data_IF_052180261557
#
_entry.id   IF_052180261557
#
_cell.length_a   1.000
_cell.length_b   1.000
_cell.length_c   1.000
_cell.angle_alpha   90.00
_cell.angle_beta   90.00
_cell.angle_gamma   90.00
#
_symmetry.space_group_name_H-M   'P 1'
#
loop_
_entity.id
_entity.type
_entity.pdbx_description
1 polymer ?
#
# COMPACT_ATOMS: atom_id res chain seq x y z
N UNK A 1 -2.45 -2.70 19.72
CA UNK A 1 -2.63 -3.61 18.16
C UNK A 1 -1.30 -3.75 18.46
N UNK A 2 -0.12 -2.89 18.18
CA UNK A 2 1.33 -3.37 17.65
C UNK A 2 1.92 -3.89 18.96
N UNK A 3 1.92 -3.21 20.11
CA UNK A 3 2.19 -3.84 21.22
C UNK A 3 1.96 -5.25 21.42
N UNK A 4 0.58 -6.00 21.42
CA UNK A 4 0.34 -7.01 21.67
C UNK A 4 1.33 -8.06 20.62
N UNK A 5 0.83 -7.62 19.50
CA UNK A 5 2.10 -8.87 18.59
C UNK A 5 3.15 -8.59 18.41
N UNK A 6 3.99 -7.78 19.06
CA UNK A 6 5.33 -7.44 18.75
C UNK A 6 5.94 -8.45 20.43
N UNK A 7 4.93 -8.08 21.46
CA UNK A 7 5.49 -8.16 22.74
C UNK A 7 5.25 -9.69 22.78
N UNK A 8 3.76 -10.38 22.55
CA UNK A 8 3.66 -11.43 22.40
C UNK A 8 4.10 -12.85 21.86
N UNK A 9 4.41 -12.17 21.01
CA UNK A 9 4.69 -13.29 19.63
C UNK A 9 3.67 -14.07 19.22
N UNK A 10 2.26 -13.44 19.51
CA UNK A 10 1.04 -13.61 18.78
C UNK A 10 1.20 -13.78 17.56
N UNK A 11 0.13 -14.44 16.55
CA UNK A 11 -0.20 -14.22 15.07
C UNK A 11 -1.08 -13.15 15.37
N UNK A 12 -0.89 -12.50 14.10
CA UNK A 12 -1.76 -10.93 14.33
C UNK A 12 -3.03 -11.61 14.41
N UNK A 13 -3.77 -12.32 13.85
CA UNK A 13 -4.78 -12.71 13.37
C UNK A 13 -6.03 -12.78 15.14
N UNK A 14 -5.03 -13.51 16.01
CA UNK A 14 -5.28 -13.70 17.59
C UNK A 14 -5.56 -12.27 17.85
N UNK A 15 -4.17 -11.46 18.41
CA UNK A 15 -4.41 -10.50 18.82
C UNK A 15 -5.32 -9.39 18.31
N UNK A 16 -5.44 -9.49 16.54
CA UNK A 16 -6.98 -8.86 16.70
C UNK A 16 -8.60 -9.28 17.10
N UNK A 17 -8.69 -10.61 17.30
CA UNK A 17 -9.39 -11.24 18.01
C UNK A 17 -9.74 -10.77 19.36
N UNK A 18 -8.92 -10.65 20.34
CA UNK A 18 -8.86 -10.40 21.76
C UNK A 18 -9.42 -8.47 21.90
N UNK A 19 -8.39 -8.11 21.19
CA UNK A 19 -8.70 -6.13 21.28
C UNK A 19 -10.14 -6.19 20.74
N UNK A 20 -10.56 -6.77 19.84
CA UNK A 20 -12.25 -6.77 19.65
C UNK A 20 -12.94 -7.15 20.39
N UNK A 21 -12.73 -8.33 21.09
CA UNK A 21 -13.54 -9.23 22.33
C UNK A 21 -13.45 -8.76 23.50
N UNK A 22 -12.25 -7.61 23.72
CA UNK A 22 -11.49 -6.95 25.04
C UNK A 22 -12.69 -5.45 24.64
N UNK A 23 -12.91 -4.72 23.39
CA UNK A 23 -13.47 -4.34 23.17
C UNK A 23 -14.83 -4.42 23.10
N UNK A 24 -16.07 -5.23 23.21
CA UNK A 24 -16.94 -5.39 23.11
C UNK A 24 -17.66 -5.93 24.28
N UNK A 25 -16.60 -6.44 25.16
CA UNK A 25 -16.79 -7.00 26.41
C UNK A 25 -17.37 -5.83 27.78
N UNK A 26 -16.14 -5.07 26.94
CA UNK A 26 -15.90 -3.56 27.92
C UNK A 26 -16.90 -2.65 28.04
N UNK A 27 -17.07 -2.33 26.32
CA UNK A 27 -18.20 -1.50 26.51
C UNK A 27 -19.52 -2.26 26.08
N UNK A 28 -20.01 -3.55 26.32
CA UNK A 28 -20.80 -4.04 26.82
C UNK A 28 -22.33 -3.69 25.60
N UNK A 29 -21.71 -4.14 24.13
CA UNK A 29 -22.37 -4.29 23.08
C UNK A 29 -23.00 -4.67 22.92
N UNK A 30 -24.99 -4.05 22.83
CA UNK A 30 -25.72 -4.83 22.57
C UNK A 30 -25.54 -5.57 21.30
N UNK A 31 -26.51 -6.94 21.50
CA UNK A 31 -26.37 -7.40 19.74
C UNK A 31 -26.70 -6.68 18.93
N UNK A 32 -27.83 -6.35 18.51
CA UNK A 32 -28.01 -5.61 17.77
C UNK A 32 -26.78 -3.76 17.03
N UNK A 33 -26.36 -3.65 17.99
CA UNK A 33 -25.27 -3.09 17.93
C UNK A 33 -24.33 -3.47 17.06
N UNK A 34 -23.96 -4.56 17.39
CA UNK A 34 -23.10 -5.47 16.55
C UNK A 34 -23.24 -5.81 15.09
N UNK A 35 -24.50 -5.97 14.96
CA UNK A 35 -24.98 -6.03 13.75
C UNK A 35 -25.28 -5.00 13.04
N UNK A 36 -25.52 -3.69 13.43
CA UNK A 36 -24.82 -2.31 12.90
C UNK A 36 -23.56 -2.00 12.16
N UNK A 37 -22.98 -2.59 13.32
CA UNK A 37 -21.47 -2.29 13.08
C UNK A 37 -20.82 -3.26 11.66
N UNK A 38 -21.19 -4.81 11.67
CA UNK A 38 -21.20 -5.48 10.78
C UNK A 38 -21.46 -5.41 9.30
N UNK A 39 -22.94 -4.22 9.32
CA UNK A 39 -23.54 -3.76 8.15
C UNK A 39 -22.46 -2.84 7.42
N UNK A 40 -21.96 -1.82 8.26
CA UNK A 40 -21.42 -0.36 8.43
C UNK A 40 -19.55 -1.08 7.95
N UNK A 41 -19.03 -2.52 8.10
CA UNK A 41 -18.07 -2.50 8.32
C UNK A 41 -18.14 -3.30 6.58
N UNK A 42 -19.19 -3.66 6.14
CA UNK A 42 -19.29 -4.75 4.93
C UNK A 42 -19.36 -3.41 3.78
N UNK A 43 -18.18 -3.26 3.44
CA UNK A 43 -18.21 -2.53 1.86
C UNK A 43 -18.09 -2.89 0.53
N UNK A 44 -19.19 -2.77 0.15
CA UNK A 44 -19.59 -3.40 -0.99
C UNK A 44 -18.09 -2.85 -2.70
N UNK A 45 -18.03 -1.66 -2.43
CA UNK A 45 -17.07 -1.11 -3.07
C UNK A 45 -15.56 -1.81 -3.07
N UNK A 46 -15.20 -2.13 -1.67
CA UNK A 46 -14.05 -2.25 -1.46
C UNK A 46 -14.43 -4.59 -2.09
N UNK A 47 -15.06 -5.17 -2.48
CA UNK A 47 -15.56 -6.40 -2.91
C UNK A 47 -15.29 -6.17 -4.42
N UNK A 48 -15.86 -5.02 -4.98
CA UNK A 48 -15.74 -4.91 -6.21
C UNK A 48 -14.48 -4.62 -6.87
N UNK A 49 -13.47 -3.54 -6.21
CA UNK A 49 -12.59 -3.12 -6.10
C UNK A 49 -11.22 -4.79 -5.69
N UNK A 50 -11.18 -5.21 -5.04
CA UNK A 50 -9.87 -6.29 -4.76
C UNK A 50 -11.11 -7.38 -5.99
N UNK A 51 -12.39 -7.40 -6.51
CA UNK A 51 -12.76 -8.70 -7.95
C UNK A 51 -12.03 -8.02 -9.36
N UNK A 52 -12.39 -6.77 -9.15
CA UNK A 52 -11.39 -6.03 -10.52
C UNK A 52 -9.81 -5.88 -10.63
N UNK A 53 -9.58 -5.70 -9.24
CA UNK A 53 -7.92 -6.35 -8.98
C UNK A 53 -7.47 -7.52 -9.51
N UNK A 54 -8.26 -8.55 -9.12
CA UNK A 54 -7.97 -9.67 -9.29
C UNK A 54 -8.41 -10.40 -11.11
N UNK A 55 -9.48 -9.86 -11.20
CA UNK A 55 -9.51 -9.78 -13.01
C UNK A 55 -8.84 -9.26 -13.66
N UNK A 56 -8.02 -8.06 -13.58
CA UNK A 56 -7.24 -7.43 -14.29
C UNK A 56 -5.87 -7.98 -14.07
N UNK A 57 -5.42 -8.57 -13.11
CA UNK A 57 -4.20 -9.09 -12.89
C UNK A 57 -4.24 -10.32 -13.50
N UNK A 58 -5.10 -11.53 -13.98
CA UNK A 58 -5.11 -12.34 -14.76
C UNK A 58 -5.54 -12.29 -15.95
N UNK A 59 -6.44 -11.04 -16.36
CA UNK A 59 -6.01 -10.80 -18.18
C UNK A 59 -4.30 -10.14 -18.39
N UNK A 60 -3.74 -9.65 -17.33
CA UNK A 60 -2.39 -9.38 -17.81
C UNK A 60 -1.65 -10.56 -17.20
N UNK A 61 -1.81 -11.07 -17.00
CA UNK A 61 -1.07 -12.57 -17.08
C UNK A 61 -1.36 -13.58 -18.30
N UNK A 62 -2.60 -13.96 -18.40
CA UNK A 62 -3.01 -14.35 -19.74
C UNK A 62 -2.80 -13.87 -21.17
N UNK A 63 -2.50 -12.86 -20.98
CA UNK A 63 -1.83 -12.12 -22.02
C UNK A 63 -0.55 -11.69 -22.57
N UNK A 64 0.08 -12.33 -21.17
CA UNK A 64 1.35 -12.46 -21.94
C UNK A 64 2.69 -10.65 -21.54
N UNK A 65 1.36 -10.22 -20.84
CA UNK A 65 2.18 -8.36 -20.88
C UNK A 65 2.75 -8.53 -19.94
N UNK A 66 2.58 -9.53 -18.69
CA UNK A 66 3.19 -9.34 -17.56
C UNK A 66 5.20 -10.15 -17.49
N UNK A 67 4.92 -11.06 -18.38
CA UNK A 67 6.18 -11.25 -18.94
C UNK A 67 6.92 -10.22 -19.79
N UNK A 68 5.89 -9.66 -21.41
CA UNK A 68 6.40 -8.89 -22.40
C UNK A 68 6.83 -7.67 -21.34
N UNK A 69 6.46 -7.22 -20.40
CA UNK A 69 6.56 -5.67 -19.48
C UNK A 69 8.16 -6.26 -18.92
N UNK A 70 8.19 -7.49 -18.37
CA UNK A 70 9.23 -7.86 -17.65
C UNK A 70 10.58 -7.86 -18.48
N UNK A 71 10.32 -8.68 -19.63
CA UNK A 71 11.41 -8.78 -20.78
C UNK A 71 12.15 -7.48 -21.27
N UNK A 72 11.10 -6.37 -21.47
CA UNK A 72 11.63 -4.86 -22.03
C UNK A 72 11.97 -4.12 -21.16
N UNK A 73 11.66 -4.31 -19.52
CA UNK A 73 12.66 -3.62 -18.71
C UNK A 73 14.33 -4.41 -18.65
N UNK A 74 14.42 -5.68 -18.76
CA UNK A 74 15.42 -5.87 -18.75
C UNK A 74 16.12 -5.90 -19.82
N UNK A 75 15.84 -5.87 -20.91
CA UNK A 75 16.63 -5.70 -22.40
C UNK A 75 16.74 -3.89 -22.29
N UNK A 76 16.11 -2.84 -21.65
CA UNK A 76 16.73 -1.82 -21.53
C UNK A 76 17.70 -1.47 -20.39
N UNK A 77 17.93 -2.71 -19.56
CA UNK A 77 19.23 -2.64 -18.82
C UNK A 77 18.83 -1.54 -17.59
N UNK A 78 17.36 -1.75 -17.16
CA UNK A 78 16.82 -0.72 -16.08
C UNK A 78 16.96 -1.41 -14.68
N UNK A 79 17.72 -0.58 -13.46
CA UNK A 79 17.98 -1.20 -12.53
C UNK A 79 16.72 -1.64 -11.59
N UNK A 80 16.42 -2.73 -11.60
CA UNK A 80 15.19 -3.25 -10.66
C UNK A 80 14.68 -2.26 -9.69
N UNK A 81 15.52 -1.81 -8.93
CA UNK A 81 15.33 -0.76 -7.95
C UNK A 81 14.17 0.22 -8.36
N UNK A 82 14.89 0.66 -9.36
CA UNK A 82 14.60 2.12 -10.33
C UNK A 82 12.94 1.92 -10.85
N UNK A 83 12.38 0.16 -11.05
CA UNK A 83 11.02 0.34 -11.83
C UNK A 83 10.13 0.18 -10.73
N UNK A 84 10.66 -0.37 -9.18
CA UNK A 84 10.29 -0.97 -7.83
C UNK A 84 9.65 0.40 -7.55
N UNK A 85 10.35 1.60 -7.43
CA UNK A 85 9.95 2.59 -7.61
C UNK A 85 9.45 3.75 -8.21
N UNK A 86 9.21 3.80 -9.27
CA UNK A 86 8.98 4.53 -10.42
C UNK A 86 7.38 4.38 -10.43
N UNK A 87 7.16 2.93 -10.58
CA UNK A 87 5.98 2.49 -11.28
C UNK A 87 4.65 2.43 -10.16
N UNK A 88 4.97 2.32 -9.17
CA UNK A 88 3.79 2.16 -7.87
C UNK A 88 4.19 3.51 -7.30
N UNK A 89 5.38 4.71 -7.11
CA UNK A 89 5.26 6.02 -6.93
C UNK A 89 4.44 6.79 -8.62
N UNK A 90 4.48 6.49 -9.08
CA UNK A 90 3.53 7.18 -10.15
C UNK A 90 2.30 6.85 -10.12
N UNK A 91 2.06 6.07 -10.24
CA UNK A 91 0.33 5.40 -10.10
C UNK A 91 -0.05 6.01 -8.65
N UNK A 92 0.86 5.97 -7.31
CA UNK A 92 0.19 6.64 -6.35
C UNK A 92 0.02 7.89 -6.10
N UNK A 93 1.00 8.60 -6.41
CA UNK A 93 0.91 10.04 -7.16
C UNK A 93 -0.15 10.45 -8.31
N UNK A 94 -0.15 9.82 -9.25
CA UNK A 94 -1.53 10.06 -10.07
C UNK A 94 -2.98 9.60 -9.53
N UNK A 95 -2.96 8.99 -8.71
CA UNK A 95 -4.24 8.13 -8.11
C UNK A 95 -4.56 9.40 -6.53
N UNK A 96 -3.28 9.14 -5.60
CA UNK A 96 -4.18 9.34 -4.15
C UNK A 96 -4.80 8.22 -3.60
N UNK A 97 -4.78 7.18 -4.24
CA UNK A 97 -5.56 5.94 -3.55
C UNK A 97 -4.49 5.11 -3.35
N UNK A 98 -4.44 4.15 -2.11
CA UNK A 98 -2.96 3.34 -2.34
C UNK A 98 -3.33 1.84 -2.63
N UNK A 99 -4.91 1.71 -2.65
CA UNK A 99 -4.99 0.08 -3.57
C UNK A 99 -4.96 0.20 -5.00
N UNK A 100 -4.93 1.33 -5.60
CA UNK A 100 -4.61 1.86 -6.97
C UNK A 100 -3.06 1.31 -7.33
N UNK A 101 -2.37 1.79 -6.72
CA UNK A 101 -1.09 1.02 -6.73
C UNK A 101 -0.74 -0.08 -6.54
N UNK A 102 -1.36 -0.47 -5.51
CA UNK A 102 -1.27 -2.03 -5.15
C UNK A 102 -1.87 -2.67 -6.35
N UNK A 103 -3.07 -2.51 -6.35
CA UNK A 103 -3.88 -3.36 -8.24
C UNK A 103 -3.06 -3.09 -9.22
N UNK A 104 -2.50 -2.20 -9.66
CA UNK A 104 -1.92 -1.83 -10.86
C UNK A 104 -0.65 -2.49 -10.98
N UNK A 105 0.42 -2.47 -9.81
CA UNK A 105 1.97 -2.43 -10.24
C UNK A 105 2.37 -3.82 -9.82
N UNK A 106 1.75 -4.21 -8.30
CA UNK A 106 1.97 -5.66 -8.13
C UNK A 106 1.97 -6.88 -9.04
N UNK A 107 0.94 -6.43 -9.79
CA UNK A 107 0.75 -7.72 -10.55
C UNK A 107 2.16 -7.90 -11.68
N UNK A 108 2.37 -7.02 -12.57
CA UNK A 108 3.60 -6.51 -13.04
C UNK A 108 5.06 -7.09 -12.23
N UNK A 109 5.04 -6.82 -11.14
CA UNK A 109 6.34 -7.22 -10.25
C UNK A 109 6.02 -8.86 -9.93
N UNK A 110 5.07 -9.39 -9.99
CA UNK A 110 5.67 -10.97 -10.46
C UNK A 110 5.94 -11.36 -11.01
N UNK A 111 5.93 -10.75 -12.51
CA UNK A 111 6.63 -11.42 -13.47
C UNK A 111 8.12 -11.28 -13.13
N UNK A 112 7.88 -9.77 -12.86
CA UNK A 112 9.75 -9.17 -12.84
C UNK A 112 10.57 -9.80 -11.46
N UNK A 113 10.05 -10.28 -10.53
CA UNK A 113 10.73 -10.86 -9.18
C UNK A 113 11.10 -12.37 -9.39
N UNK A 114 10.39 -12.73 -10.40
CA UNK A 114 10.55 -14.60 -10.51
C UNK A 114 9.43 -15.73 -9.69
N UNK A 115 9.59 -16.44 -9.96
CA UNK A 115 9.00 -17.29 -8.97
C UNK A 115 10.17 -18.27 -7.83
N UNK A 116 9.64 -17.37 -6.89
CA UNK A 116 10.51 -18.08 -5.28
C UNK A 116 11.91 -17.99 -5.24
N UNK A 117 12.72 -16.98 -4.08
CA UNK A 117 11.69 -16.71 -3.33
C UNK A 117 11.49 -15.55 -3.07
N UNK A 118 9.86 -15.16 -3.06
CA UNK A 118 9.28 -13.84 -3.03
C UNK A 118 10.49 -12.61 -1.97
N UNK A 119 11.14 -12.04 -2.58
CA UNK A 119 11.99 -10.97 -1.95
C UNK A 119 11.29 -10.04 -0.97
N UNK A 120 10.52 -10.36 -0.03
CA UNK A 120 9.86 -9.56 0.88
C UNK A 120 10.53 -7.92 1.10
N UNK A 121 11.76 -8.30 0.81
CA UNK A 121 12.38 -6.52 1.22
C UNK A 121 12.57 -5.67 -0.26
N UNK A 122 12.33 -6.08 -1.15
CA UNK A 122 11.77 -5.36 -2.32
C UNK A 122 9.76 -4.87 -2.26
N UNK A 123 9.18 -6.13 -2.11
CA UNK A 123 8.12 -5.84 -2.31
C UNK A 123 7.78 -4.80 -1.02
N UNK A 124 8.52 -4.73 0.16
CA UNK A 124 8.39 -3.36 0.89
C UNK A 124 8.92 -2.28 0.28
N UNK A 125 9.83 -2.14 -0.30
CA UNK A 125 10.41 -0.95 -0.84
C UNK A 125 9.24 -0.75 -1.84
N UNK A 126 8.78 -1.69 -2.61
CA UNK A 126 7.74 -0.75 -3.86
C UNK A 126 6.91 -0.80 -3.05
N UNK A 127 5.89 -0.90 -2.15
CA UNK A 127 5.26 -0.52 -1.14
C UNK A 127 5.30 0.77 -0.67
N UNK A 128 6.51 1.11 -0.13
CA UNK A 128 7.14 2.38 0.80
C UNK A 128 6.97 3.56 -0.22
N UNK A 129 7.86 3.33 -1.41
CA UNK A 129 7.47 4.05 -2.61
C UNK A 129 6.55 4.40 -3.00
N UNK A 130 5.02 3.64 -3.52
CA UNK A 130 3.73 3.89 -3.31
C UNK A 130 3.05 5.00 -2.55
N UNK A 131 3.12 3.93 -1.56
CA UNK A 131 2.52 5.16 -0.26
C UNK A 131 3.53 6.69 -0.72
N UNK A 132 4.73 7.02 -0.39
CA UNK A 132 5.13 7.99 -0.52
C UNK A 132 4.46 8.62 -1.64
N UNK A 133 4.19 7.89 -3.08
CA UNK A 133 3.35 8.63 -3.86
C UNK A 133 2.19 9.06 -3.87
N UNK A 134 1.49 7.93 -2.97
CA UNK A 134 -0.21 8.81 -2.46
C UNK A 134 0.41 9.56 -1.58
N UNK A 135 1.19 9.95 -0.71
CA UNK A 135 1.12 10.92 0.29
C UNK A 135 1.20 12.75 -0.61
N UNK A 136 2.58 12.28 -1.06
CA UNK A 136 2.63 13.58 -2.56
C UNK A 136 1.58 14.47 -3.21
N UNK A 137 0.60 13.34 -3.37
CA UNK A 137 -0.09 13.29 -4.11
C UNK A 137 -1.46 14.57 -4.17
N UNK A 138 -1.28 15.67 -5.33
CA UNK A 138 -2.19 16.60 -4.85
C UNK A 138 -4.09 16.57 -4.79
N UNK A 139 -4.14 15.19 -5.47
CA UNK A 139 -5.20 14.67 -5.80
C UNK A 139 -6.02 14.13 -4.10
N UNK A 140 -5.05 13.78 -3.04
CA UNK A 140 -5.29 12.89 -2.06
C UNK A 140 -5.71 13.83 -1.20
N UNK A 141 -7.44 13.09 -1.10
CA UNK A 141 -8.34 14.17 0.01
C UNK A 141 -7.97 14.96 1.01
N UNK A 142 -7.16 13.47 2.33
CA UNK A 142 -6.91 14.41 3.16
C UNK A 142 -5.84 15.70 3.26
N UNK A 143 -4.86 15.70 1.85
CA UNK A 143 -3.95 16.99 2.05
C UNK A 143 -5.09 17.71 1.42
N UNK A 144 -5.50 17.41 0.76
CA UNK A 144 -7.06 19.18 -0.01
C UNK A 144 -7.54 19.54 1.44
N UNK A 145 -7.96 18.42 1.80
CA UNK A 145 -9.34 18.90 3.06
C UNK A 145 -8.28 19.83 4.29
N UNK A 146 -7.33 19.10 4.45
CA UNK A 146 -6.38 20.00 5.46
C UNK A 146 -5.75 20.99 5.43
N UNK A 147 -5.42 21.48 3.99
CA UNK A 147 -5.03 22.48 3.50
C UNK A 147 -6.16 23.82 3.55
N UNK A 148 -7.10 23.57 3.10
CA UNK A 148 -8.73 23.95 2.99
C UNK A 148 -8.63 24.48 4.35
N UNK A 149 -8.90 23.33 5.09
CA UNK A 149 -9.54 23.63 6.51
C UNK A 149 -8.25 24.48 7.78
N UNK A 150 -7.50 24.08 7.79
CA UNK A 150 -6.55 25.08 8.15
C UNK A 150 -5.72 26.47 7.72
N UNK A 151 -6.58 26.51 6.28
CA UNK A 151 -6.02 27.85 5.16
C UNK A 151 -4.65 28.05 5.16
N UNK A 152 -3.84 27.06 5.28
CA UNK A 152 -2.51 26.71 5.04
C UNK A 152 -2.30 26.69 3.51
N UNK A 153 -0.61 27.47 3.78
CA UNK A 153 -0.17 27.75 2.54
C UNK A 153 0.31 26.02 1.87
N UNK A 154 -0.08 25.82 0.59
CA UNK A 154 -0.22 24.39 -0.17
C UNK A 154 1.76 24.13 -0.23
N UNK A 155 2.36 25.41 -0.88
CA UNK A 155 4.02 25.27 -0.76
C UNK A 155 4.76 24.99 0.13
N UNK A 156 4.20 25.56 1.32
CA UNK A 156 4.35 25.28 2.82
C UNK A 156 4.27 23.95 2.99
N UNK A 157 3.53 23.71 2.85
CA UNK A 157 3.05 21.96 3.53
C UNK A 157 3.27 20.68 2.50
N UNK A 158 3.93 21.21 1.16
CA UNK A 158 4.63 20.52 0.16
C UNK A 158 6.08 19.95 0.94
N UNK A 159 6.36 21.12 1.17
CA UNK A 159 8.09 21.32 1.35
C UNK A 159 7.89 20.46 2.77
N UNK A 160 7.22 20.81 3.45
CA UNK A 160 7.19 20.25 4.77
C UNK A 160 6.90 18.35 4.99
N UNK A 161 5.96 18.01 3.72
CA UNK A 161 5.84 16.62 3.24
C UNK A 161 7.29 15.98 2.57
N UNK A 162 7.66 16.85 1.55
CA UNK A 162 8.83 16.04 0.83
C UNK A 162 10.54 15.68 1.67
N UNK A 163 10.46 16.38 2.75
CA UNK A 163 11.42 15.55 3.74
C UNK A 163 11.21 14.31 4.01
N UNK A 164 10.35 14.00 4.91
CA UNK A 164 9.74 12.65 5.32
C UNK A 164 9.38 11.83 4.75
N UNK A 165 8.92 12.19 3.39
CA UNK A 165 8.61 11.37 2.30
C UNK A 165 9.92 10.24 1.59
N UNK A 166 10.71 11.14 1.54
CA UNK A 166 11.98 11.23 1.05
C UNK A 166 13.04 10.37 2.28
N UNK A 167 12.96 11.11 3.41
CA UNK A 167 13.40 10.03 4.58
C UNK A 167 12.95 8.36 4.64
N UNK A 168 11.54 8.06 4.23
CA UNK A 168 11.25 6.87 4.36
C UNK A 168 11.18 5.88 3.02
N UNK A 169 11.20 6.87 1.97
CA UNK A 169 12.02 5.93 0.99
C UNK A 169 13.03 5.58 0.65
N UNK A 170 14.54 6.80 1.19
CA UNK A 170 15.63 6.36 1.37
C UNK A 170 16.08 5.29 2.44
N UNK A 171 15.15 5.83 3.34
CA UNK A 171 15.95 4.95 4.64
C UNK A 171 15.03 2.96 3.78
N UNK A 172 14.06 3.02 3.43
CA UNK A 172 13.95 1.81 2.78
C UNK A 172 14.59 0.87 1.52
N UNK A 173 15.61 2.29 1.04
CA UNK A 173 16.46 1.54 0.16
C UNK A 173 17.77 1.61 0.62
N UNK A 174 17.82 2.27 1.57
CA UNK A 174 19.31 1.92 2.36
C UNK A 174 19.44 0.68 3.32
N UNK A 175 17.96 0.39 3.73
CA UNK A 175 17.43 -1.10 4.44
C UNK A 175 17.49 -2.13 3.62
N UNK A 176 17.14 -2.03 2.23
CA UNK A 176 17.90 -2.79 1.04
C UNK A 176 19.06 -3.50 1.06
N UNK A 177 19.60 -1.66 0.35
CA UNK A 177 21.33 -2.46 0.73
C UNK A 177 22.37 -2.62 1.13
N UNK A 178 22.16 -2.38 2.38
CA UNK A 178 22.66 -2.82 3.79
C UNK A 178 22.49 -4.41 4.10
N UNK A 179 20.85 -4.95 3.88
CA UNK A 179 20.79 -5.98 4.14
C UNK A 179 21.23 -7.30 2.58
N UNK A 180 21.57 -6.42 1.53
CA UNK A 180 22.22 -7.28 0.15
C UNK A 180 23.64 -8.30 1.04
#
# INVERSE_FOLDING_TARGET
MIVLALAVGLKVSVSIGIVVLALLLFYRYSPRSLVELAREAFAPELILLVMGVIFFKNVLVACGAVESLSTFFISLGVPRLLILFALPFSVGLLTGISQAFVGATFPVFLGLLGSSPLDLRLVAFAFASGCAGVMLSPVHLCLVLTVRYFRADFHRVYRMLIAPEAGIVLTAAALYLLTR
#
